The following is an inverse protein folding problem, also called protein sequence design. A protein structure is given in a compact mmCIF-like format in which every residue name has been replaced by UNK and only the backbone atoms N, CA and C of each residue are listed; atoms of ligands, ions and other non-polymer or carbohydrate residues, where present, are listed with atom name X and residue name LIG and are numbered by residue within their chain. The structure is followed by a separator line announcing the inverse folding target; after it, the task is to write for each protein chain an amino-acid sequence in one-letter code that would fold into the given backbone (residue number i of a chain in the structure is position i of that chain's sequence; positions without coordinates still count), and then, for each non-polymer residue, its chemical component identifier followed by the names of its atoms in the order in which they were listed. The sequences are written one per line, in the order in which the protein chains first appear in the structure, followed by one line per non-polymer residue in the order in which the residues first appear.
data_IF_484877904245
#
_entry.id   IF_484877904245
#
_cell.length_a   1.000
_cell.length_b   1.000
_cell.length_c   1.000
_cell.angle_alpha   90.00
_cell.angle_beta   90.00
_cell.angle_gamma   90.00
#
_symmetry.space_group_name_H-M   'P 1'
#
loop_
_entity.id
_entity.type
_entity.pdbx_description
1 polymer ?
#
# COMPACT_ATOMS: atom_id res chain seq x y z
N UNK A 1 -1.33 67.08 -49.16
CA UNK A 1 -1.53 66.07 -50.77
C UNK A 1 -1.95 64.75 -50.00
N UNK A 2 -3.51 64.88 -49.97
CA UNK A 2 -4.13 63.86 -48.88
C UNK A 2 -4.84 63.30 -49.60
N UNK A 3 -5.56 62.21 -49.23
CA UNK A 3 -6.56 61.30 -50.06
C UNK A 3 -7.55 61.97 -50.18
N UNK A 4 -8.43 62.35 -49.02
CA UNK A 4 -9.05 63.13 -49.47
C UNK A 4 -9.79 64.19 -50.74
N UNK A 5 -8.66 64.59 -51.19
CA UNK A 5 -7.84 65.49 -52.60
C UNK A 5 -7.99 64.73 -53.45
N UNK A 6 -7.28 63.87 -53.43
CA UNK A 6 -7.02 62.26 -54.80
C UNK A 6 -8.45 62.20 -54.32
N UNK A 7 -9.45 61.81 -54.51
CA UNK A 7 -10.62 61.35 -54.61
C UNK A 7 -11.79 62.50 -55.19
N UNK A 8 -11.34 64.05 -54.73
CA UNK A 8 -12.54 64.92 -54.88
C UNK A 8 -12.12 65.40 -56.42
N UNK A 9 -10.76 65.21 -56.82
CA UNK A 9 -10.62 66.02 -58.18
C UNK A 9 -10.75 64.55 -59.16
N UNK A 10 -10.64 63.33 -58.88
CA UNK A 10 -11.04 62.31 -59.65
C UNK A 10 -12.91 61.92 -59.65
N UNK A 11 -13.51 61.82 -59.03
CA UNK A 11 -14.76 62.15 -58.52
C UNK A 11 -15.64 63.21 -58.69
N UNK A 12 -16.18 64.19 -58.84
CA UNK A 12 -16.74 65.29 -58.77
C UNK A 12 -17.81 65.15 -60.29
N UNK A 13 -19.03 65.14 -60.70
CA UNK A 13 -20.47 66.03 -61.51
C UNK A 13 -20.44 65.53 -62.75
N UNK A 14 -21.13 63.86 -62.90
CA UNK A 14 -22.18 63.96 -63.94
C UNK A 14 -23.30 62.76 -63.29
N UNK A 15 -24.31 63.67 -62.78
CA UNK A 15 -25.54 62.21 -63.01
C UNK A 15 -25.85 62.23 -64.34
N UNK A 16 -25.78 61.02 -64.35
CA UNK A 16 -26.29 59.71 -64.87
C UNK A 16 -26.55 58.92 -63.83
N UNK A 17 -27.74 58.23 -63.69
CA UNK A 17 -27.54 56.75 -63.20
C UNK A 17 -26.90 56.03 -63.74
N UNK A 18 -25.63 55.80 -63.57
CA UNK A 18 -24.72 54.26 -64.25
C UNK A 18 -25.29 52.78 -63.80
N UNK A 19 -25.86 53.32 -62.70
CA UNK A 19 -26.78 51.59 -61.95
C UNK A 19 -27.81 51.51 -62.67
N UNK A 20 -27.96 51.56 -63.76
CA UNK A 20 -29.70 51.27 -64.33
C UNK A 20 -29.97 49.97 -63.57
N UNK A 21 -31.21 50.13 -63.28
CA UNK A 21 -31.80 49.32 -62.16
C UNK A 21 -31.41 47.86 -62.57
N UNK A 22 -31.71 47.32 -64.46
CA UNK A 22 -31.11 46.19 -65.16
C UNK A 22 -29.71 45.73 -64.94
N UNK A 23 -28.31 46.84 -64.69
CA UNK A 23 -27.16 46.29 -64.14
C UNK A 23 -27.05 46.38 -62.94
N UNK A 24 -27.46 46.54 -61.86
CA UNK A 24 -27.50 46.21 -60.37
C UNK A 24 -28.23 44.57 -60.45
N UNK A 25 -29.45 44.30 -61.00
CA UNK A 25 -30.19 43.08 -60.95
C UNK A 25 -29.16 42.12 -61.60
N UNK A 26 -28.53 42.72 -62.63
CA UNK A 26 -27.32 41.74 -63.34
C UNK A 26 -26.46 41.29 -62.19
N UNK A 27 -25.79 42.44 -61.70
CA UNK A 27 -24.61 42.40 -60.20
C UNK A 27 -25.49 41.35 -59.18
N UNK A 28 -26.60 41.45 -58.85
CA UNK A 28 -27.04 40.65 -57.62
C UNK A 28 -27.22 39.67 -58.30
N UNK A 29 -27.37 39.26 -59.78
CA UNK A 29 -27.98 37.70 -60.12
C UNK A 29 -26.54 37.02 -59.56
N UNK A 30 -25.43 37.90 -60.70
CA UNK A 30 -24.23 37.53 -60.35
C UNK A 30 -23.51 36.85 -59.54
N UNK A 31 -24.35 37.74 -58.36
CA UNK A 31 -23.18 37.45 -56.51
C UNK A 31 -24.26 36.23 -56.05
N UNK A 32 -25.41 36.10 -56.64
CA UNK A 32 -26.19 35.16 -55.59
C UNK A 32 -25.41 33.83 -56.40
N UNK A 33 -25.47 34.05 -57.49
CA UNK A 33 -25.11 32.58 -58.71
C UNK A 33 -23.43 32.57 -57.80
N UNK A 34 -22.53 33.66 -57.93
CA UNK A 34 -21.34 33.15 -56.76
C UNK A 34 -21.34 32.36 -55.69
N UNK A 35 -22.28 33.06 -54.79
CA UNK A 35 -22.91 32.78 -53.30
C UNK A 35 -23.40 31.14 -53.79
N UNK A 36 -24.41 30.67 -54.17
CA UNK A 36 -24.67 29.91 -54.61
C UNK A 36 -23.87 28.60 -55.10
N UNK A 37 -23.05 28.65 -55.99
CA UNK A 37 -21.88 28.23 -56.29
C UNK A 37 -20.20 27.65 -55.28
N UNK A 38 -20.60 28.86 -54.80
CA UNK A 38 -19.82 28.61 -53.10
C UNK A 38 -19.80 28.04 -52.19
N UNK A 39 -21.18 28.09 -52.13
CA UNK A 39 -22.02 26.90 -51.28
C UNK A 39 -22.45 25.67 -51.60
N UNK A 40 -22.34 25.30 -52.75
CA UNK A 40 -22.84 23.80 -53.86
C UNK A 40 -21.40 23.60 -53.69
N UNK A 41 -19.97 24.25 -53.72
CA UNK A 41 -18.93 23.69 -54.00
C UNK A 41 -18.29 23.45 -52.68
N UNK A 42 -18.97 24.21 -51.64
CA UNK A 42 -18.48 23.73 -49.81
C UNK A 42 -19.10 22.46 -49.58
N UNK A 43 -20.60 22.72 -49.83
CA UNK A 43 -21.02 21.67 -49.67
C UNK A 43 -20.41 20.23 -50.21
N UNK A 44 -20.73 20.13 -51.39
CA UNK A 44 -19.99 18.89 -52.13
C UNK A 44 -18.67 18.68 -51.75
N UNK A 45 -17.77 19.73 -50.96
CA UNK A 45 -16.43 19.57 -50.68
C UNK A 45 -16.34 18.38 -49.58
N UNK A 46 -17.40 19.57 -48.51
CA UNK A 46 -17.54 18.91 -47.49
C UNK A 46 -17.94 17.40 -47.24
N UNK A 47 -18.98 17.30 -47.74
CA UNK A 47 -20.02 15.66 -48.33
C UNK A 47 -19.06 14.62 -48.62
N UNK A 48 -18.14 15.45 -49.50
CA UNK A 48 -16.80 14.10 -50.18
C UNK A 48 -15.62 13.65 -49.11
N UNK A 49 -15.53 14.56 -48.40
CA UNK A 49 -14.42 15.22 -47.38
C UNK A 49 -14.72 13.83 -46.01
N UNK A 50 -16.13 13.95 -45.59
CA UNK A 50 -16.59 13.36 -44.42
C UNK A 50 -16.97 12.31 -44.71
N UNK A 51 -17.76 11.95 -46.09
CA UNK A 51 -18.40 10.37 -46.44
C UNK A 51 -17.33 9.31 -46.62
N UNK A 52 -15.90 9.92 -46.71
CA UNK A 52 -15.15 9.20 -47.75
C UNK A 52 -14.28 7.95 -47.04
N UNK A 53 -14.03 8.16 -45.74
CA UNK A 53 -13.97 7.00 -44.84
C UNK A 53 -14.43 5.79 -45.09
N UNK A 54 -13.71 4.54 -45.57
CA UNK A 54 -13.56 3.56 -45.22
C UNK A 54 -14.67 3.29 -43.74
N UNK A 55 -15.28 2.06 -44.30
CA UNK A 55 -16.18 1.66 -42.80
C UNK A 55 -14.72 0.30 -42.42
N UNK A 56 -14.69 0.09 -41.46
CA UNK A 56 -13.85 -0.89 -40.66
C UNK A 56 -15.07 -1.46 -39.18
N UNK A 57 -14.41 -2.81 -39.27
CA UNK A 57 -15.33 -3.74 -38.17
C UNK A 57 -14.76 -3.12 -37.06
N UNK A 58 -15.16 -3.49 -35.53
CA UNK A 58 -14.76 -2.93 -34.53
C UNK A 58 -14.13 -4.46 -34.05
N UNK A 59 -13.25 -4.53 -33.35
CA UNK A 59 -12.50 -6.23 -33.04
C UNK A 59 -13.17 -5.94 -31.58
N UNK A 60 -13.28 -7.25 -31.29
CA UNK A 60 -13.25 -7.64 -30.11
C UNK A 60 -11.96 -7.76 -29.17
N UNK A 61 -11.91 -6.39 -28.19
CA UNK A 61 -11.01 -6.51 -27.30
C UNK A 61 -11.41 -7.04 -26.23
N UNK A 62 -12.35 -7.17 -25.71
CA UNK A 62 -12.93 -7.76 -24.44
C UNK A 62 -12.53 -8.73 -24.19
N UNK A 63 -12.18 -8.74 -22.56
CA UNK A 63 -10.60 -9.95 -21.99
C UNK A 63 -9.06 -10.06 -22.39
N UNK A 64 -8.38 -8.59 -22.72
CA UNK A 64 -7.70 -8.50 -23.37
C UNK A 64 -6.88 -7.71 -22.80
N UNK A 65 -5.72 -7.49 -22.78
CA UNK A 65 -4.29 -6.99 -22.17
C UNK A 65 -4.58 -5.70 -22.50
N UNK A 66 -4.40 -4.60 -21.84
CA UNK A 66 -4.09 -3.37 -22.60
C UNK A 66 -3.08 -3.01 -23.70
N UNK A 67 -2.37 -3.70 -23.81
CA UNK A 67 -0.93 -4.04 -25.20
C UNK A 67 -1.59 -4.57 -26.29
N UNK A 68 -2.20 -5.55 -26.33
CA UNK A 68 -3.54 -6.92 -27.15
C UNK A 68 -4.65 -5.55 -27.56
N UNK A 69 -5.15 -5.22 -26.58
CA UNK A 69 -5.85 -4.39 -27.00
C UNK A 69 -6.09 -3.39 -28.22
N UNK A 70 -4.72 -2.20 -27.83
CA UNK A 70 -4.45 -1.50 -28.54
C UNK A 70 -3.86 -1.53 -29.49
N UNK A 71 -3.24 -2.92 -29.56
CA UNK A 71 -2.43 -3.55 -30.94
C UNK A 71 -3.63 -3.39 -31.86
N UNK A 72 -4.28 -4.37 -31.57
CA UNK A 72 -5.84 -4.94 -32.63
C UNK A 72 -6.69 -3.79 -32.79
N UNK A 73 -6.85 -2.57 -31.90
CA UNK A 73 -8.13 -1.35 -32.18
C UNK A 73 -6.99 -0.76 -33.71
N UNK A 74 -5.73 -0.43 -33.25
CA UNK A 74 -4.45 0.19 -34.26
C UNK A 74 -4.46 -0.82 -35.63
N UNK A 75 -4.18 -1.61 -35.81
CA UNK A 75 -4.60 -2.91 -36.94
C UNK A 75 -5.32 -2.65 -38.03
N UNK A 76 -6.89 -1.84 -36.87
CA UNK A 76 -8.15 -1.75 -37.66
C UNK A 76 -8.42 0.12 -38.17
N UNK A 77 -7.24 0.52 -38.31
CA UNK A 77 -7.44 1.83 -38.46
C UNK A 77 -8.26 2.18 -37.13
N UNK A 78 -8.40 1.99 -35.96
CA UNK A 78 -9.38 2.71 -35.09
C UNK A 78 -8.34 3.37 -34.22
N UNK A 79 -8.76 4.40 -33.19
CA UNK A 79 -8.22 5.19 -32.48
C UNK A 79 -8.93 4.54 -30.68
N UNK A 80 -7.89 4.31 -30.08
CA UNK A 80 -8.62 3.80 -28.51
C UNK A 80 -8.45 5.04 -27.58
N UNK A 81 -9.93 5.15 -26.56
CA UNK A 81 -9.52 6.21 -25.38
C UNK A 81 -9.97 5.45 -24.29
N UNK A 82 -9.04 5.35 -23.14
CA UNK A 82 -9.66 5.34 -22.14
C UNK A 82 -10.78 6.33 -21.57
N UNK A 83 -12.04 5.13 -21.08
CA UNK A 83 -13.45 5.92 -20.60
C UNK A 83 -13.39 6.27 -19.72
N UNK A 84 -12.97 5.19 -18.53
CA UNK A 84 -12.46 4.66 -17.21
C UNK A 84 -12.08 3.68 -16.73
N UNK A 85 -11.87 3.24 -15.28
CA UNK A 85 -11.72 2.19 -14.48
C UNK A 85 -12.88 1.48 -13.61
N UNK A 86 -12.71 -0.23 -13.83
CA UNK A 86 -13.57 -0.19 -12.79
C UNK A 86 -13.07 -1.62 -11.65
N UNK A 87 -13.55 -1.67 -10.89
CA UNK A 87 -13.49 -3.04 -9.82
C UNK A 87 -14.04 -4.25 -10.12
N UNK A 88 -12.96 -4.93 -10.91
CA UNK A 88 -13.61 -6.71 -10.69
C UNK A 88 -12.87 -7.47 -10.74
N UNK A 89 -13.33 -8.31 -9.44
CA UNK A 89 -12.44 -9.25 -8.43
C UNK A 89 -12.02 -10.78 -9.59
N UNK A 90 -13.01 -11.01 -10.58
CA UNK A 90 -12.52 -12.03 -11.80
C UNK A 90 -12.04 -11.42 -12.62
N UNK A 91 -11.85 -10.16 -12.82
CA UNK A 91 -10.85 -9.76 -13.95
C UNK A 91 -9.51 -8.97 -13.99
N UNK A 92 -8.65 -9.29 -14.17
CA UNK A 92 -6.78 -9.34 -13.63
C UNK A 92 -7.04 -7.33 -14.00
N UNK A 93 -6.15 -6.90 -13.24
CA UNK A 93 -5.81 -5.43 -13.69
C UNK A 93 -5.29 -5.19 -15.02
N UNK A 94 -6.13 -3.90 -15.62
CA UNK A 94 -5.57 -3.50 -16.80
C UNK A 94 -5.99 -4.96 -18.12
N UNK A 95 -6.60 -5.30 -17.82
CA UNK A 95 -7.91 -6.01 -18.97
C UNK A 95 -9.08 -5.20 -19.41
N UNK A 96 -9.48 -5.56 -20.46
CA UNK A 96 -10.54 -4.89 -20.83
C UNK A 96 -11.83 -5.28 -20.35
N UNK A 97 -12.55 -4.63 -19.57
CA UNK A 97 -13.98 -5.14 -18.88
C UNK A 97 -15.01 -4.80 -20.34
N UNK A 98 -15.18 -3.93 -20.82
CA UNK A 98 -15.71 -3.51 -21.60
C UNK A 98 -15.02 -2.28 -22.88
N UNK A 99 -15.89 -2.46 -24.09
CA UNK A 99 -15.83 -1.49 -25.22
C UNK A 99 -16.93 -1.02 -25.77
N UNK A 100 -16.80 0.58 -26.22
CA UNK A 100 -17.80 0.92 -26.54
C UNK A 100 -17.18 1.75 -28.19
N UNK A 101 -17.44 1.20 -29.48
CA UNK A 101 -18.87 0.98 -29.87
C UNK A 101 -18.44 -0.75 -29.66
N UNK A 102 -19.52 -1.80 -29.36
CA UNK A 102 -19.42 -2.61 -28.93
C UNK A 102 -18.51 -4.16 -30.26
N UNK A 103 -18.01 -5.11 -30.28
CA UNK A 103 -17.19 -5.78 -30.95
C UNK A 103 -18.37 -6.02 -32.18
N UNK A 104 -17.94 -6.18 -33.33
CA UNK A 104 -18.40 -6.35 -34.53
C UNK A 104 -19.48 -5.13 -35.43
N UNK A 105 -19.51 -4.49 -34.31
CA UNK A 105 -19.75 -2.85 -34.83
C UNK A 105 -18.89 -2.43 -36.69
N UNK A 106 -19.76 -2.20 -37.70
CA UNK A 106 -19.19 -1.25 -38.44
C UNK A 106 -19.11 0.58 -38.46
N UNK A 107 -17.92 0.94 -38.44
CA UNK A 107 -17.94 2.18 -38.01
C UNK A 107 -16.36 2.80 -39.22
N UNK A 108 -16.72 4.16 -39.33
CA UNK A 108 -15.69 5.00 -40.15
C UNK A 108 -14.23 4.29 -39.44
N UNK A 109 -13.05 4.60 -40.75
CA UNK A 109 -11.66 4.28 -40.13
C UNK A 109 -11.63 5.90 -39.18
N UNK A 110 -10.65 5.64 -37.99
CA UNK A 110 -10.68 6.95 -37.40
C UNK A 110 -11.78 6.79 -36.18
N UNK A 111 -12.33 6.10 -35.95
CA UNK A 111 -13.09 6.36 -34.98
C UNK A 111 -12.87 5.74 -33.61
N UNK A 112 -12.87 6.05 -32.38
CA UNK A 112 -12.66 6.72 -30.75
C UNK A 112 -13.40 5.82 -30.57
N UNK A 113 -13.05 4.10 -30.15
CA UNK A 113 -13.21 3.37 -29.47
C UNK A 113 -13.04 3.47 -27.73
N UNK A 114 -14.17 3.81 -26.78
CA UNK A 114 -14.28 3.81 -25.44
C UNK A 114 -13.51 2.46 -25.04
N UNK A 115 -12.90 2.30 -24.08
CA UNK A 115 -12.41 1.46 -23.13
C UNK A 115 -12.47 1.76 -21.33
N UNK A 116 -13.10 0.75 -20.95
CA UNK A 116 -12.93 0.95 -19.86
C UNK A 116 -12.24 -0.57 -19.29
N UNK A 117 -10.86 -0.34 -18.05
CA UNK A 117 -10.34 -1.22 -17.78
C UNK A 117 -10.58 -1.34 -16.34
N UNK A 118 -10.22 -3.17 -16.15
CA UNK A 118 -10.50 -3.85 -15.17
C UNK A 118 -9.09 -3.36 -14.12
N UNK A 119 -9.22 -2.54 -12.81
CA UNK A 119 -8.56 -2.65 -11.66
C UNK A 119 -8.02 -4.10 -10.74
N UNK A 120 -8.50 -4.70 -10.82
CA UNK A 120 -8.78 -6.05 -10.33
C UNK A 120 -9.35 -5.73 -9.08
N UNK A 121 -9.46 -6.89 -8.34
CA UNK A 121 -10.66 -6.62 -6.74
C UNK A 121 -10.09 -5.60 -6.08
N UNK A 122 -11.47 -5.55 -5.31
CA UNK A 122 -10.95 -3.86 -4.12
C UNK A 122 -10.22 -4.18 -3.36
N UNK A 123 -9.09 -3.77 -3.07
CA UNK A 123 -8.06 -4.01 -2.12
C UNK A 123 -8.52 -3.24 -0.78
N UNK A 124 -8.10 -4.09 0.45
CA UNK A 124 -8.54 -3.55 1.69
C UNK A 124 -7.29 -4.07 2.61
N UNK A 125 -6.86 -3.37 3.72
CA UNK A 125 -6.06 -3.75 4.41
C UNK A 125 -6.42 -4.42 5.85
N UNK A 126 -5.45 -5.77 6.11
CA UNK A 126 -5.79 -6.35 7.20
C UNK A 126 -5.78 -6.07 8.56
N UNK A 127 -6.33 -5.92 9.58
CA UNK A 127 -6.37 -5.27 10.47
C UNK A 127 -5.45 -5.92 11.91
N UNK A 128 -4.91 -5.49 12.87
CA UNK A 128 -4.42 -5.82 14.05
C UNK A 128 -5.14 -6.59 14.75
N UNK A 129 -5.20 -7.88 14.67
CA UNK A 129 -6.56 -8.59 15.60
C UNK A 129 -5.62 -9.29 16.98
N UNK A 130 -4.42 -9.15 17.08
CA UNK A 130 -3.60 -10.17 17.86
C UNK A 130 -3.98 -9.28 19.51
N UNK A 131 -3.99 -10.14 20.63
CA UNK A 131 -4.19 -9.63 22.08
C UNK A 131 -5.87 -9.15 21.78
N UNK A 132 -6.75 -9.15 20.57
CA UNK A 132 -8.23 -9.13 21.24
C UNK A 132 -8.68 -10.38 21.16
N UNK A 133 -9.77 -10.47 22.09
CA UNK A 133 -10.72 -11.77 22.12
C UNK A 133 -11.13 -11.33 20.55
N UNK A 134 -11.36 -13.09 20.50
CA UNK A 134 -12.15 -13.88 18.95
C UNK A 134 -13.32 -13.36 18.54
N UNK A 135 -14.13 -13.18 19.41
CA UNK A 135 -15.35 -12.06 19.23
C UNK A 135 -15.36 -10.91 18.45
N UNK A 136 -14.09 -10.07 19.29
CA UNK A 136 -13.73 -8.54 18.72
C UNK A 136 -12.94 -8.74 17.45
N UNK A 137 -12.16 -9.97 17.17
CA UNK A 137 -11.30 -9.75 16.06
C UNK A 137 -12.84 -10.07 15.10
N UNK A 138 -13.26 -10.81 14.90
CA UNK A 138 -14.77 -11.28 13.97
C UNK A 138 -15.24 -9.71 13.60
N UNK A 139 -16.02 -9.21 14.84
CA UNK A 139 -16.37 -7.97 14.36
C UNK A 139 -15.72 -7.12 13.40
N UNK A 140 -14.41 -6.70 13.85
CA UNK A 140 -13.36 -6.07 13.46
C UNK A 140 -12.88 -6.41 12.09
N UNK A 141 -12.77 -7.64 11.44
CA UNK A 141 -12.84 -8.74 10.46
C UNK A 141 -14.00 -7.49 9.14
N UNK A 142 -15.02 -8.13 10.06
CA UNK A 142 -16.35 -7.78 9.24
C UNK A 142 -16.50 -6.48 8.77
N UNK A 143 -15.88 -5.46 9.82
CA UNK A 143 -16.23 -4.23 9.58
C UNK A 143 -15.09 -3.63 8.21
N UNK A 144 -13.85 -4.51 7.87
CA UNK A 144 -12.58 -4.36 6.92
C UNK A 144 -13.24 -4.89 6.07
N UNK A 145 -14.36 -5.62 5.84
CA UNK A 145 -15.08 -6.71 4.58
C UNK A 145 -13.90 -7.58 4.23
N UNK A 146 -13.44 -8.34 5.56
CA UNK A 146 -12.84 -9.35 5.71
C UNK A 146 -13.75 -10.68 6.66
N UNK A 147 -13.33 -11.89 6.28
CA UNK A 147 -13.86 -13.02 6.85
C UNK A 147 -13.24 -13.53 8.10
N UNK A 148 -13.52 -14.02 9.01
CA UNK A 148 -12.74 -14.93 9.54
C UNK A 148 -12.81 -16.16 8.79
N UNK A 149 -11.70 -16.63 9.25
CA UNK A 149 -11.15 -18.18 8.31
C UNK A 149 -10.83 -19.14 9.61
N UNK A 150 -9.85 -19.70 9.08
CA UNK A 150 -9.62 -20.84 10.04
C UNK A 150 -9.14 -20.42 11.35
N UNK A 151 -9.69 -21.10 12.30
CA UNK A 151 -9.49 -20.79 14.07
C UNK A 151 -8.79 -21.66 14.82
N UNK A 152 -7.58 -21.80 14.85
CA UNK A 152 -6.29 -22.88 16.13
C UNK A 152 -6.49 -22.13 17.34
N UNK A 153 -6.21 -23.01 18.05
CA UNK A 153 -5.52 -23.14 19.34
C UNK A 153 -4.71 -23.29 19.57
N UNK A 154 -3.53 -22.58 20.68
CA UNK A 154 -2.03 -22.50 21.46
C UNK A 154 -2.57 -22.30 22.58
N UNK A 155 -1.77 -23.39 23.41
CA UNK A 155 -1.45 -22.45 24.83
C UNK A 155 -0.71 -21.09 25.18
N UNK A 156 -1.09 -20.50 26.12
CA UNK A 156 -0.19 -19.34 26.44
C UNK A 156 -0.18 -19.15 27.69
N UNK A 157 1.04 -18.92 28.14
CA UNK A 157 1.48 -18.21 29.40
C UNK A 157 1.14 -17.45 29.99
N UNK A 158 0.65 -16.50 28.84
CA UNK A 158 0.25 -15.01 29.38
C UNK A 158 -0.37 -14.34 28.90
N UNK A 159 -1.68 -14.96 27.56
CA UNK A 159 -2.54 -14.95 26.93
C UNK A 159 -3.85 -15.37 27.63
N UNK A 160 -4.98 -14.78 28.39
CA UNK A 160 -5.95 -15.39 28.64
C UNK A 160 -6.65 -16.19 27.54
N UNK A 161 -7.67 -17.46 27.57
CA UNK A 161 -8.06 -17.89 27.04
C UNK A 161 -9.14 -17.11 26.20
N UNK A 162 -9.20 -17.89 24.84
CA UNK A 162 -10.03 -16.89 23.66
C UNK A 162 -9.18 -16.04 22.90
N UNK A 163 -7.91 -15.44 23.61
CA UNK A 163 -7.07 -14.23 23.02
C UNK A 163 -6.65 -14.71 21.95
N UNK A 164 -6.83 -13.97 20.57
CA UNK A 164 -5.80 -14.10 19.23
C UNK A 164 -4.46 -13.72 19.85
N UNK A 165 -3.49 -14.95 19.52
CA UNK A 165 -2.17 -14.83 19.78
C UNK A 165 -1.65 -14.34 18.06
N UNK A 166 -2.21 -15.32 17.87
CA UNK A 166 -1.68 -14.80 15.93
C UNK A 166 -2.87 -14.87 14.57
N UNK A 167 -2.31 -14.19 13.83
CA UNK A 167 -3.17 -14.20 12.26
C UNK A 167 -2.25 -14.17 11.14
N UNK A 168 -3.11 -14.55 10.43
CA UNK A 168 -2.26 -14.88 8.41
C UNK A 168 -3.94 -14.69 7.56
N UNK A 169 -3.96 -13.42 7.17
CA UNK A 169 -2.66 -12.80 6.96
C UNK A 169 -2.09 -11.70 7.76
N UNK A 170 -0.86 -11.31 7.94
CA UNK A 170 -0.34 -10.32 9.02
C UNK A 170 -1.25 -8.81 9.23
N UNK A 171 -1.25 -8.30 10.23
CA UNK A 171 -1.40 -7.07 10.19
C UNK A 171 -0.95 -6.03 8.84
N UNK A 172 -1.86 -5.16 8.41
CA UNK A 172 -1.17 -4.06 7.52
C UNK A 172 -1.08 -4.45 6.14
N UNK A 173 -1.06 -5.97 6.15
CA UNK A 173 -1.28 -6.93 4.49
C UNK A 173 -2.23 -6.13 3.60
N UNK A 174 -2.13 -6.03 2.94
CA UNK A 174 -3.31 -5.22 1.81
C UNK A 174 -3.68 -6.63 0.95
N UNK A 175 -4.94 -7.10 1.02
CA UNK A 175 -5.66 -7.84 0.92
C UNK A 175 -7.12 -7.48 -0.01
N UNK A 176 -7.86 -8.73 -0.72
CA UNK A 176 -8.65 -8.53 -1.74
C UNK A 176 -10.05 -8.24 -0.94
N UNK A 177 -11.24 -7.85 -0.70
CA UNK A 177 -11.85 -7.93 0.20
C UNK A 177 -12.60 -9.71 0.24
N UNK A 178 -13.60 -9.76 0.90
CA UNK A 178 -13.64 -11.31 1.43
C UNK A 178 -12.70 -11.97 1.87
N UNK A 179 -11.61 -11.76 1.54
CA UNK A 179 -10.08 -12.32 2.41
C UNK A 179 -10.31 -13.13 3.54
N UNK A 180 -10.35 -14.23 3.43
CA UNK A 180 -10.24 -15.01 5.22
C UNK A 180 -9.23 -14.48 5.74
N UNK A 181 -9.37 -14.20 6.61
CA UNK A 181 -7.81 -14.29 7.92
C UNK A 181 -7.93 -15.22 8.93
N UNK A 182 -7.19 -16.37 9.23
CA UNK A 182 -6.67 -16.85 10.05
C UNK A 182 -5.87 -16.53 11.36
N UNK A 183 -6.51 -17.40 12.42
CA UNK A 183 -6.48 -16.69 13.73
C UNK A 183 -5.99 -17.85 14.66
N UNK A 184 -4.17 -18.22 15.63
CA UNK A 184 -4.59 -18.74 16.47
C UNK A 184 -5.20 -18.09 17.88
N UNK A 185 -5.83 -18.58 18.17
CA UNK A 185 -6.36 -18.34 19.94
C UNK A 185 -6.02 -19.08 21.32
N UNK A 186 -5.69 -18.19 22.00
CA UNK A 186 -4.96 -18.76 23.56
C UNK A 186 -6.38 -20.04 23.73
N UNK A 187 -5.66 -21.22 24.00
CA UNK A 187 -6.15 -22.10 24.76
C UNK A 187 -6.31 -21.69 25.92
N UNK A 188 -5.81 -20.81 26.84
CA UNK A 188 -5.27 -21.09 28.44
C UNK A 188 -3.96 -21.41 28.30
N UNK A 189 -3.88 -21.60 29.76
CA UNK A 189 -2.51 -22.31 30.12
C UNK A 189 -2.83 -23.58 30.08
N UNK A 190 -1.61 -24.03 29.76
CA UNK A 190 -1.20 -25.71 29.15
C UNK A 190 -1.82 -26.34 30.41
N UNK A 191 -2.20 -27.72 30.30
CA UNK A 191 -2.58 -28.53 31.08
C UNK A 191 -1.33 -29.46 31.94
N UNK A 192 -1.28 -29.86 33.40
CA UNK A 192 -0.37 -30.70 33.74
C UNK A 192 0.07 -31.68 33.17
N UNK A 193 1.89 -31.67 32.49
CA UNK A 193 2.67 -32.13 31.90
C UNK A 193 2.90 -31.56 30.32
N UNK A 194 2.45 -30.36 30.28
CA UNK A 194 2.67 -29.65 28.60
C UNK A 194 4.20 -28.35 29.55
N UNK A 195 4.95 -28.69 28.98
CA UNK A 195 5.91 -27.42 29.34
C UNK A 195 5.85 -26.65 28.10
N UNK A 196 5.27 -25.24 28.57
CA UNK A 196 5.72 -24.18 27.53
C UNK A 196 6.89 -23.54 27.98
N UNK A 197 7.97 -23.00 26.67
CA UNK A 197 8.96 -21.88 27.07
C UNK A 197 8.74 -21.25 27.47
N UNK A 198 9.36 -20.13 28.65
CA UNK A 198 9.23 -19.05 29.06
C UNK A 198 9.62 -17.91 28.01
N UNK A 199 9.49 -16.38 28.04
CA UNK A 199 9.87 -15.71 27.85
C UNK A 199 11.33 -15.00 28.15
N UNK A 200 12.14 -15.16 28.37
CA UNK A 200 13.47 -15.41 28.65
C UNK A 200 14.09 -13.66 28.37
N UNK A 201 13.90 -13.37 27.33
CA UNK A 201 14.32 -12.42 26.42
C UNK A 201 14.02 -11.08 27.75
N UNK A 202 15.05 -10.46 27.97
CA UNK A 202 15.53 -9.13 28.83
C UNK A 202 16.07 -9.65 30.15
N UNK A 203 15.36 -10.64 30.52
CA UNK A 203 16.16 -11.42 31.81
C UNK A 203 17.46 -12.43 31.79
N UNK A 204 17.93 -12.07 33.37
CA UNK A 204 19.07 -12.52 33.83
C UNK A 204 19.16 -14.29 33.32
N UNK A 205 20.33 -14.27 32.72
CA UNK A 205 21.02 -15.95 32.08
C UNK A 205 20.47 -17.04 33.36
N UNK A 206 21.12 -16.42 34.57
CA UNK A 206 21.68 -17.25 35.73
C UNK A 206 19.52 -17.53 36.20
N UNK A 207 18.69 -16.82 36.43
CA UNK A 207 17.09 -17.25 36.07
C UNK A 207 16.88 -18.61 35.84
N UNK A 208 17.57 -18.45 34.33
CA UNK A 208 17.22 -19.38 33.32
C UNK A 208 17.86 -21.08 33.42
N UNK A 209 19.00 -21.15 34.11
CA UNK A 209 19.51 -22.28 34.75
C UNK A 209 18.44 -23.31 35.45
N UNK A 210 17.91 -22.49 36.47
CA UNK A 210 16.99 -23.70 37.55
C UNK A 210 15.95 -23.83 36.77
N UNK A 211 14.96 -22.99 36.25
CA UNK A 211 14.09 -23.65 35.43
C UNK A 211 14.46 -24.41 34.54
N UNK A 212 15.36 -24.42 33.67
CA UNK A 212 16.23 -25.54 32.75
C UNK A 212 15.89 -26.90 33.35
N UNK A 213 16.85 -26.75 34.50
CA UNK A 213 16.89 -28.00 35.31
C UNK A 213 15.57 -28.69 35.96
N UNK A 214 14.58 -27.81 36.15
CA UNK A 214 13.87 -28.49 36.78
C UNK A 214 12.90 -29.42 36.04
N UNK A 215 12.70 -28.65 34.70
CA UNK A 215 12.25 -29.10 33.51
C UNK A 215 12.87 -30.46 32.69
N UNK A 216 14.20 -30.42 33.14
CA UNK A 216 15.07 -31.67 32.52
C UNK A 216 15.83 -31.05 31.42
N UNK A 217 15.83 -30.01 30.99
CA UNK A 217 15.99 -29.47 29.27
C UNK A 217 17.79 -28.52 29.86
N UNK A 218 18.07 -28.83 28.66
CA UNK A 218 19.78 -28.81 28.52
C UNK A 218 19.69 -27.10 27.63
N UNK A 219 20.89 -26.44 28.61
CA UNK A 219 20.33 -25.33 28.36
C UNK A 219 22.04 -25.23 27.48
N UNK A 220 22.12 -24.46 25.74
CA UNK A 220 23.08 -23.98 25.46
C UNK A 220 23.40 -22.68 25.72
N UNK A 221 23.88 -21.91 25.86
CA UNK A 221 24.72 -20.19 25.86
C UNK A 221 25.29 -19.99 24.54
N UNK A 222 24.74 -18.73 23.84
CA UNK A 222 25.74 -18.41 23.03
C UNK A 222 25.91 -16.77 23.10
N UNK A 223 27.01 -16.28 23.18
CA UNK A 223 27.48 -15.29 23.46
C UNK A 223 27.82 -13.82 22.85
N UNK A 224 26.57 -13.01 22.63
CA UNK A 224 26.86 -11.68 21.75
C UNK A 224 28.08 -10.77 22.40
N UNK A 225 28.68 -10.13 21.65
CA UNK A 225 29.90 -9.12 22.20
C UNK A 225 29.67 -8.56 21.90
N UNK A 226 28.74 -8.26 20.53
CA UNK A 226 28.23 -6.35 20.23
C UNK A 226 27.07 -6.40 20.90
N UNK A 227 26.12 -6.50 21.92
CA UNK A 227 25.26 -6.38 22.47
C UNK A 227 25.57 -5.29 23.70
N UNK A 228 24.24 -4.27 23.68
CA UNK A 228 24.61 -2.91 24.71
C UNK A 228 23.88 -3.75 25.84
N UNK A 229 23.51 -4.73 26.29
CA UNK A 229 22.62 -5.20 27.48
C UNK A 229 23.80 -5.37 28.61
N UNK A 230 23.48 -5.33 29.80
CA UNK A 230 24.66 -5.93 30.52
C UNK A 230 24.74 -7.13 30.29
N UNK A 231 25.70 -7.29 31.34
CA UNK A 231 26.43 -8.94 30.69
C UNK A 231 25.28 -10.30 31.68
N UNK A 232 25.36 -10.94 30.70
CA UNK A 232 24.61 -11.95 31.21
C UNK A 232 23.13 -11.92 30.92
N UNK A 233 22.64 -11.12 30.19
CA UNK A 233 21.08 -10.27 29.81
C UNK A 233 20.49 -11.36 28.56
N UNK A 234 19.90 -11.82 28.71
CA UNK A 234 19.33 -12.69 27.27
C UNK A 234 18.54 -11.82 26.66
N UNK A 235 19.28 -11.85 25.06
CA UNK A 235 19.09 -11.08 23.99
C UNK A 235 17.68 -12.20 23.22
N UNK A 236 18.00 -13.00 22.84
CA UNK A 236 17.14 -13.79 22.09
C UNK A 236 17.30 -15.50 22.83
N UNK A 237 16.28 -16.22 22.50
CA UNK A 237 16.00 -17.29 22.47
C UNK A 237 15.66 -18.58 21.64
N UNK A 238 16.17 -19.77 21.45
CA UNK A 238 15.17 -20.79 20.76
C UNK A 238 14.97 -22.08 21.61
N UNK A 239 13.60 -22.38 21.61
CA UNK A 239 12.40 -22.37 20.55
C UNK A 239 12.02 -20.60 21.39
N UNK A 240 10.98 -20.06 20.48
CA UNK A 240 10.44 -19.06 20.70
C UNK A 240 9.32 -19.13 22.17
N UNK A 241 8.71 -18.08 23.23
CA UNK A 241 8.17 -18.49 23.86
C UNK A 241 6.58 -18.76 23.23
N UNK A 242 6.65 -19.72 24.43
CA UNK A 242 4.85 -20.12 24.33
C UNK A 242 5.12 -21.55 23.36
N UNK A 243 6.10 -21.71 22.73
CA UNK A 243 6.61 -23.18 21.95
C UNK A 243 6.67 -24.16 23.28
N UNK A 244 5.98 -25.80 22.93
CA UNK A 244 6.01 -26.38 23.81
C UNK A 244 7.33 -27.33 23.45
N UNK A 245 8.59 -27.35 24.93
CA UNK A 245 9.52 -27.91 25.14
C UNK A 245 9.39 -29.38 26.10
N UNK A 246 10.43 -30.10 25.39
CA UNK A 246 9.88 -32.29 25.61
C UNK A 246 11.05 -32.05 26.84
N UNK A 247 11.19 -33.02 27.98
CA UNK A 247 12.31 -33.32 28.78
C UNK A 247 13.43 -33.52 28.01
N UNK A 248 14.71 -33.24 27.79
CA UNK A 248 16.06 -33.51 27.08
C UNK A 248 16.06 -32.86 26.12
N UNK A 249 15.34 -31.81 26.01
CA UNK A 249 15.47 -30.86 24.51
C UNK A 249 16.54 -29.61 25.00
N UNK A 250 17.30 -29.09 23.87
CA UNK A 250 17.69 -28.06 23.95
C UNK A 250 17.30 -26.57 23.71
N UNK A 251 17.43 -25.72 24.58
CA UNK A 251 17.17 -24.29 24.79
C UNK A 251 18.35 -23.59 24.79
N UNK A 252 18.69 -22.77 23.18
CA UNK A 252 19.46 -22.07 23.00
C UNK A 252 19.25 -20.52 23.47
N UNK A 253 20.38 -20.34 24.51
CA UNK A 253 19.59 -18.53 24.81
C UNK A 253 21.16 -17.52 24.56
N UNK A 254 20.84 -16.36 23.43
CA UNK A 254 21.51 -15.73 23.47
C UNK A 254 22.00 -14.58 24.39
N UNK A 255 22.98 -14.36 24.54
CA UNK A 255 23.28 -13.66 25.96
C UNK A 255 24.45 -12.57 25.52
N UNK A 256 24.05 -11.52 26.00
CA UNK A 256 25.24 -10.41 26.16
C UNK A 256 26.61 -10.89 26.80
N UNK A 257 27.76 -11.25 26.09
CA UNK A 257 29.04 -11.24 26.86
C UNK A 257 29.83 -9.77 27.07
N UNK A 258 29.64 -8.64 26.61
CA UNK A 258 29.61 -7.88 27.68
C UNK A 258 30.12 -7.25 28.91
N UNK A 259 31.57 -7.24 28.75
CA UNK A 259 32.51 -7.57 30.12
C UNK A 259 32.05 -6.12 30.93
N UNK A 260 30.69 -6.75 31.67
CA UNK A 260 30.64 -5.89 33.14
C UNK A 260 31.87 -5.86 33.87
N UNK A 261 32.83 -5.16 34.66
CA UNK A 261 33.80 -5.21 34.97
C UNK A 261 33.16 -6.22 36.37
N UNK A 262 33.87 -7.25 36.78
CA UNK A 262 33.39 -8.00 37.51
C UNK A 262 33.63 -7.33 39.10
N UNK A 263 32.90 -7.23 39.88
CA UNK A 263 32.36 -6.49 40.99
C UNK A 263 32.17 -5.05 40.79
N UNK A 264 32.27 -4.15 40.00
CA UNK A 264 31.48 -2.68 39.83
C UNK A 264 30.26 -2.82 39.33
N UNK A 265 28.65 -2.59 40.08
CA UNK A 265 27.80 -2.05 39.49
C UNK A 265 27.82 -1.44 38.66
N UNK A 266 28.02 -1.79 36.89
CA UNK A 266 27.31 -0.60 35.82
C UNK A 266 26.50 0.19 36.20
N UNK A 267 26.36 1.45 36.55
CA UNK A 267 25.33 2.20 36.43
C UNK A 267 24.57 1.73 35.51
N UNK A 268 23.41 1.33 35.86
CA UNK A 268 22.18 1.19 34.81
C UNK A 268 21.32 2.16 33.84
N UNK A 269 21.46 2.72 33.03
CA UNK A 269 20.23 3.60 32.35
C UNK A 269 18.97 2.85 32.14
N UNK A 270 17.88 2.93 33.34
CA UNK A 270 16.67 2.31 32.79
C UNK A 270 15.91 3.30 31.50
N UNK A 271 15.28 2.97 30.47
CA UNK A 271 14.57 3.32 29.73
C UNK A 271 13.35 2.86 29.75
N UNK A 272 12.53 3.24 30.67
CA UNK A 272 10.87 3.10 30.80
C UNK A 272 10.26 3.79 29.82
N UNK A 273 9.38 3.05 28.85
CA UNK A 273 8.57 3.29 27.96
C UNK A 273 6.99 3.22 28.23
N UNK A 274 5.96 4.02 28.16
CA UNK A 274 4.86 2.66 27.86
C UNK A 274 4.13 3.57 26.35
N UNK A 275 3.66 2.50 25.88
CA UNK A 275 3.16 2.37 24.74
C UNK A 275 2.05 3.04 24.38
N UNK A 276 1.85 3.72 24.12
CA UNK A 276 0.80 5.02 23.89
C UNK A 276 -0.83 4.43 23.62
N UNK A 277 -1.88 4.28 24.17
CA UNK A 277 -2.95 3.47 24.73
C UNK A 277 -4.04 3.59 23.46
N UNK A 278 -3.91 3.98 22.33
CA UNK A 278 -4.70 4.44 20.80
C UNK A 278 -4.15 3.72 20.27
N UNK A 279 -5.11 2.75 19.58
CA UNK A 279 -4.99 2.23 18.24
C UNK A 279 -4.84 0.19 18.58
N UNK A 280 -4.10 0.23 17.77
CA UNK A 280 -3.83 -1.42 17.57
C UNK A 280 -2.19 -1.63 17.91
N UNK A 281 -1.89 -2.59 17.84
CA UNK A 281 -0.66 -2.99 18.16
C UNK A 281 0.76 -2.06 17.91
N UNK A 282 1.22 -1.30 18.08
CA UNK A 282 2.76 -0.56 17.72
C UNK A 282 3.94 -1.26 17.34
N UNK A 283 4.56 -1.13 16.28
CA UNK A 283 5.69 -1.63 15.98
C UNK A 283 6.91 -0.57 17.04
N UNK A 284 7.63 -0.79 17.80
CA UNK A 284 8.75 0.10 18.95
C UNK A 284 9.76 -0.53 18.24
N UNK A 285 10.38 0.63 18.17
CA UNK A 285 12.39 0.16 17.77
C UNK A 285 12.63 0.71 18.38
N UNK A 286 13.92 0.90 19.43
CA UNK A 286 14.87 1.62 20.45
C UNK A 286 16.18 1.42 19.79
N UNK A 287 16.66 2.27 20.04
CA UNK A 287 18.07 2.66 18.99
C UNK A 287 18.87 3.37 19.95
N UNK A 288 19.73 3.41 20.34
CA UNK A 288 21.15 3.46 20.60
C UNK A 288 22.01 4.34 19.80
N UNK A 289 21.99 5.53 19.90
CA UNK A 289 23.11 6.39 19.01
C UNK A 289 24.37 6.98 19.96
N UNK A 290 25.86 5.70 20.14
CA UNK A 290 26.65 6.08 20.26
C UNK A 290 28.06 6.62 19.53
N UNK A 291 29.56 7.19 20.11
CA UNK A 291 30.64 6.79 19.56
C UNK A 291 31.11 5.38 18.10
N UNK A 292 30.49 4.53 18.80
CA UNK A 292 30.68 3.32 17.99
C UNK A 292 29.43 2.93 16.47
N UNK A 293 28.92 4.06 16.20
CA UNK A 293 27.79 4.21 15.10
C UNK A 293 26.10 4.17 16.00
N UNK A 294 25.25 3.87 15.33
CA UNK A 294 23.46 3.79 15.88
C UNK A 294 23.37 2.23 15.84
N UNK A 295 23.07 1.90 17.14
CA UNK A 295 22.82 0.34 17.32
C UNK A 295 21.10 -0.02 17.76
N UNK A 296 20.81 -0.87 17.30
CA UNK A 296 19.07 -1.14 17.38
C UNK A 296 18.97 -2.09 19.02
N UNK A 297 18.78 -1.43 19.75
CA UNK A 297 18.63 -2.67 20.89
C UNK A 297 16.83 -3.55 21.21
N UNK A 298 16.02 -2.56 20.67
CA UNK A 298 14.81 -3.66 20.56
C UNK A 298 13.92 -3.30 19.30
N UNK A 299 13.25 -3.73 18.85
CA UNK A 299 12.54 -3.88 17.89
C UNK A 299 11.52 -4.99 17.66
N UNK A 300 10.07 -4.87 17.88
CA UNK A 300 9.03 -5.89 17.45
C UNK A 300 7.86 -4.78 17.83
N UNK A 301 6.61 -5.91 17.62
CA UNK A 301 5.46 -5.35 18.28
C UNK A 301 4.92 -5.13 19.68
N UNK A 302 4.20 -4.40 20.24
CA UNK A 302 3.81 -3.98 21.23
C UNK A 302 2.35 -3.58 21.63
N UNK A 303 1.79 -4.36 22.23
CA UNK A 303 0.46 -3.66 22.49
C UNK A 303 0.25 -2.09 22.94
N UNK A 304 -0.92 -1.68 22.91
CA UNK A 304 -0.98 -0.44 23.49
C UNK A 304 -1.36 -0.74 25.44
N UNK A 305 -0.24 0.70 25.73
CA UNK A 305 -0.79 0.63 27.42
C UNK A 305 0.30 -0.65 27.97
N UNK A 306 1.32 -1.39 26.94
CA UNK A 306 2.17 -2.27 27.48
C UNK A 306 3.55 -1.37 27.95
N UNK A 307 3.71 -1.74 28.95
CA UNK A 307 5.56 -1.13 29.63
C UNK A 307 6.36 -1.66 28.77
N UNK A 308 7.65 -0.67 28.22
CA UNK A 308 9.12 -1.84 28.14
C UNK A 308 9.89 -0.77 28.93
N UNK A 309 10.89 -1.54 29.48
CA UNK A 309 11.84 -1.90 30.39
C UNK A 309 13.07 -2.19 29.81
N UNK A 310 13.65 -1.47 29.30
CA UNK A 310 15.02 -1.99 28.67
C UNK A 310 16.35 -1.23 29.43
N UNK A 311 16.98 -1.66 29.62
CA UNK A 311 18.10 -1.36 30.91
C UNK A 311 19.56 -1.25 29.94
N UNK A 312 20.65 -0.15 29.53
CA UNK A 312 21.79 -0.32 28.72
C UNK A 312 22.80 0.28 30.05
N UNK A 313 24.11 -0.06 29.92
CA UNK A 313 24.79 0.65 30.94
C UNK A 313 25.50 2.17 30.21
N UNK A 314 25.45 2.95 31.70
CA UNK A 314 25.44 4.46 31.24
C UNK A 314 26.68 4.69 30.44
N UNK A 315 27.62 3.91 29.97
CA UNK A 315 28.65 3.97 28.87
C UNK A 315 28.60 3.49 27.55
N UNK A 316 27.42 2.71 27.32
CA UNK A 316 27.16 1.75 26.31
C UNK A 316 26.27 3.03 25.35
N UNK A 317 26.04 3.77 25.91
CA UNK A 317 25.16 4.88 24.54
C UNK A 317 25.49 6.41 24.78
N UNK A 318 25.41 7.30 24.03
CA UNK A 318 25.39 8.86 23.91
C UNK A 318 24.06 9.17 24.04
N UNK A 319 23.14 8.77 23.67
CA UNK A 319 21.59 8.99 23.39
C UNK A 319 20.57 7.40 23.12
N UNK A 320 19.25 7.59 23.51
CA UNK A 320 18.61 6.88 22.71
C UNK A 320 17.72 7.48 22.51
N UNK A 321 17.10 6.85 21.11
CA UNK A 321 15.84 7.14 20.25
C UNK A 321 14.45 6.38 20.01
N UNK A 322 13.48 6.34 20.62
CA UNK A 322 12.63 5.38 20.46
C UNK A 322 11.66 5.94 19.13
N UNK A 323 11.30 5.00 18.11
CA UNK A 323 10.55 5.22 17.17
C UNK A 323 9.53 4.58 17.21
N UNK A 324 8.34 4.50 17.14
CA UNK A 324 6.89 4.20 17.14
C UNK A 324 6.13 4.47 15.32
N UNK A 325 6.04 3.19 15.22
CA UNK A 325 5.93 3.01 13.51
C UNK A 325 6.80 3.72 12.66
N UNK A 326 7.94 3.28 12.92
CA UNK A 326 8.72 4.29 12.32
C UNK A 326 9.19 6.06 12.16
N UNK A 327 8.43 6.46 12.96
CA UNK A 327 8.41 8.12 13.49
C UNK A 327 9.26 8.18 14.81
N UNK A 328 10.35 8.55 14.87
CA UNK A 328 10.89 9.22 16.40
C UNK A 328 10.15 9.83 17.45
N UNK A 329 9.32 9.28 18.67
CA UNK A 329 9.19 9.99 19.25
C UNK A 329 9.23 10.52 20.45
N UNK A 330 10.39 10.14 20.81
CA UNK A 330 11.07 10.42 22.13
C UNK A 330 13.04 10.05 21.86
N UNK A 331 13.36 11.22 22.13
CA UNK A 331 15.13 11.25 22.20
C UNK A 331 15.40 11.17 23.63
N UNK A 332 16.38 10.42 24.04
CA UNK A 332 16.71 10.86 25.58
C UNK A 332 18.49 10.74 25.65
N UNK A 333 19.16 11.85 25.97
CA UNK A 333 20.68 11.61 26.81
C UNK A 333 20.72 10.97 27.75
N UNK A 334 21.90 9.84 27.65
CA UNK A 334 22.36 8.61 28.66
C UNK A 334 23.31 9.86 29.74
N UNK A 335 22.95 10.34 30.25
CA UNK A 335 23.73 11.10 31.40
C UNK A 335 23.92 10.74 32.79
#
# INVERSE_FOLDING_TARGET
MGIKEFFSRHFSSTEESFLNPGFLLKIAGVALALFLLTYFLFSWTMDTVIHSRKEVIVPDIQGKSAANALQLISENDLAMKIAGYEFNDSVPISTVLRQVPPAGATVREGKIVKVVFSQGGELVFTPSLIGLPLRNAELLLRQRQLLLGEVSESYSLKAEKGTVLSQEPKAETSVSKNTMVAVVVSAGEPPAGIVLMPDFRQRKLAETYQWASDNKLKVETIEDPSSLFPGGTIIDQTPAADTVVSAGSVVTLTASSRKSAAGQEEKEFRIPYVVPQSGSQRHIRVVTVGKQGDREIFNGLREPGSKIDLTVPYGGADKIRIFVNGILVEEREVK
#
